data_IF_952823190986
#
_entry.id   IF_952823190986
#
_cell.length_a   1.000
_cell.length_b   1.000
_cell.length_c   1.000
_cell.angle_alpha   90.00
_cell.angle_beta   90.00
_cell.angle_gamma   90.00
#
_symmetry.space_group_name_H-M   'P 1'
#
loop_
_entity.id
_entity.type
_entity.pdbx_description
1 polymer ?
#
# COMPACT_ATOMS: atom_id res chain seq x y z
N UNK A 1 4.07 21.14 -2.72
CA UNK A 1 4.03 20.35 -1.29
C UNK A 1 3.08 20.46 -0.69
N UNK A 2 2.65 19.85 -0.31
CA UNK A 2 0.84 19.79 0.81
C UNK A 2 0.14 18.40 0.14
N UNK A 3 0.19 17.53 -0.71
CA UNK A 3 -0.33 16.79 -1.23
C UNK A 3 -1.09 15.88 0.11
N UNK A 4 0.16 15.62 1.52
CA UNK A 4 -0.68 14.73 2.40
C UNK A 4 -1.49 15.41 3.24
N UNK A 5 -1.40 16.82 3.74
CA UNK A 5 -2.48 17.31 4.30
C UNK A 5 -3.62 17.98 3.60
N UNK A 6 -3.41 17.80 2.44
CA UNK A 6 -4.73 18.42 1.32
C UNK A 6 -5.73 16.74 1.29
N UNK A 7 -4.79 15.57 1.29
CA UNK A 7 -5.92 14.91 0.95
C UNK A 7 -6.25 14.06 2.28
N UNK A 8 -5.76 14.75 3.21
CA UNK A 8 -6.46 14.12 4.84
C UNK A 8 -5.47 12.76 5.32
N UNK A 9 -4.26 12.79 4.85
CA UNK A 9 -4.06 11.10 5.26
C UNK A 9 -2.93 10.88 6.29
N UNK A 10 -3.90 10.37 7.51
CA UNK A 10 -3.47 10.03 8.58
C UNK A 10 -2.36 9.24 9.20
N UNK A 11 -2.37 8.46 8.17
CA UNK A 11 -0.99 7.29 8.61
C UNK A 11 -0.11 7.62 8.18
N UNK A 12 0.87 7.01 7.93
CA UNK A 12 2.14 7.03 8.05
C UNK A 12 2.45 7.03 6.65
N UNK A 13 3.43 8.44 6.50
CA UNK A 13 3.65 8.75 5.00
C UNK A 13 5.45 8.58 4.79
N UNK A 14 5.93 7.73 3.47
CA UNK A 14 7.26 7.90 3.45
C UNK A 14 7.64 7.74 2.37
N UNK A 15 8.68 9.09 1.61
CA UNK A 15 9.14 8.85 0.42
C UNK A 15 10.90 8.70 -0.14
N UNK A 16 11.21 7.77 -0.62
CA UNK A 16 13.00 8.22 -0.71
C UNK A 16 12.95 9.20 -1.91
N UNK A 17 12.29 9.35 -2.27
CA UNK A 17 12.27 10.97 -3.12
C UNK A 17 12.89 10.27 -4.94
N UNK A 18 12.87 9.14 -5.05
CA UNK A 18 13.27 8.73 -6.23
C UNK A 18 12.49 8.14 -7.84
N UNK A 19 11.05 8.77 -7.47
CA UNK A 19 9.88 8.46 -8.08
C UNK A 19 9.83 7.06 -9.01
N UNK A 20 9.98 6.78 -10.41
CA UNK A 20 10.02 5.36 -10.56
C UNK A 20 11.34 4.86 -11.10
N UNK A 21 12.61 5.73 -10.34
CA UNK A 21 14.05 4.81 -10.49
C UNK A 21 13.68 4.33 -9.36
N UNK A 22 13.04 4.61 -7.99
CA UNK A 22 12.49 3.97 -6.96
C UNK A 22 13.58 2.21 -6.79
N UNK A 23 14.18 1.72 -6.09
CA UNK A 23 14.89 0.56 -5.93
C UNK A 23 13.29 0.05 -5.16
N UNK A 24 13.13 0.48 -4.22
CA UNK A 24 11.80 -0.43 -3.39
C UNK A 24 10.59 -0.42 -4.78
N UNK A 25 9.87 0.30 -5.26
CA UNK A 25 9.38 0.19 -6.48
C UNK A 25 9.32 -1.30 -7.17
N UNK A 26 10.72 -1.65 -7.50
CA UNK A 26 11.62 -2.82 -8.35
C UNK A 26 11.25 -3.66 -7.39
N UNK A 27 11.92 -3.31 -6.44
CA UNK A 27 11.81 -5.14 -5.01
C UNK A 27 10.57 -5.22 -5.12
N UNK A 28 9.35 -4.84 -4.90
CA UNK A 28 7.72 -4.36 -4.86
C UNK A 28 6.99 -4.92 -6.17
N UNK A 29 7.98 -5.05 -6.98
CA UNK A 29 7.24 -5.21 -8.50
C UNK A 29 6.03 -3.96 -9.07
N UNK A 30 6.24 -2.55 -8.48
CA UNK A 30 5.43 -1.71 -8.51
C UNK A 30 5.61 -1.49 -10.12
N UNK A 31 4.77 -1.19 -10.71
CA UNK A 31 4.44 -0.74 -12.20
C UNK A 31 3.61 0.60 -12.30
N UNK A 32 2.52 0.41 -11.82
CA UNK A 32 1.43 1.61 -11.62
C UNK A 32 1.67 2.26 -10.13
N UNK A 33 0.40 3.48 -9.87
CA UNK A 33 0.08 4.09 -9.22
C UNK A 33 -1.47 3.91 -9.29
N UNK A 34 -2.55 3.81 -8.68
CA UNK A 34 -2.22 2.97 -7.23
C UNK A 34 -1.57 1.30 -7.10
N UNK A 35 -1.21 1.42 -5.83
CA UNK A 35 -0.93 -0.12 -5.83
C UNK A 35 -1.02 -0.36 -3.78
N UNK A 36 -1.30 -1.71 -4.15
CA UNK A 36 -1.25 -1.71 -2.64
C UNK A 36 -0.87 -3.35 -2.20
N UNK A 37 -0.45 -3.66 -0.81
CA UNK A 37 -0.08 -4.91 -0.60
C UNK A 37 -0.82 -5.28 0.82
N UNK A 38 -1.16 -6.29 1.17
CA UNK A 38 -1.65 -6.68 2.53
C UNK A 38 -0.70 -8.00 2.95
N UNK A 39 0.20 -7.34 4.00
CA UNK A 39 1.27 -8.10 4.65
C UNK A 39 1.15 -8.92 6.08
N UNK A 40 1.26 -10.14 6.42
CA UNK A 40 0.84 -10.89 7.88
C UNK A 40 1.77 -10.31 8.74
N UNK A 41 1.73 -10.81 10.05
CA UNK A 41 2.46 -10.30 11.14
C UNK A 41 4.25 -11.34 10.97
N UNK A 42 4.14 -12.12 10.13
CA UNK A 42 5.27 -12.94 9.97
C UNK A 42 6.36 -12.41 8.40
N UNK A 43 5.22 -10.78 8.08
CA UNK A 43 6.13 -10.46 6.64
C UNK A 43 5.92 -10.90 5.19
N UNK A 44 4.94 -11.65 5.79
CA UNK A 44 4.50 -12.62 3.94
C UNK A 44 3.69 -11.43 3.48
N UNK A 45 3.19 -11.32 2.04
CA UNK A 45 2.69 -10.83 1.42
C UNK A 45 1.49 -11.82 1.29
N UNK A 46 0.03 -11.62 1.76
CA UNK A 46 -0.86 -12.49 1.96
C UNK A 46 -2.07 -11.74 0.15
N UNK A 47 -1.84 -10.77 0.07
CA UNK A 47 -3.00 -10.09 -1.28
C UNK A 47 -2.04 -8.90 -1.59
N UNK A 48 -2.29 -8.58 -2.94
CA UNK A 48 -1.87 -7.13 -3.66
C UNK A 48 -3.01 -6.70 -4.44
N UNK A 49 -3.12 -5.16 -5.05
CA UNK A 49 -4.04 -4.64 -5.55
C UNK A 49 -5.22 -5.42 -5.46
N UNK A 50 -5.85 -4.97 -3.96
CA UNK A 50 -7.07 -5.17 -3.36
C UNK A 50 -7.77 -4.06 -3.42
N UNK A 51 -8.79 -3.93 -4.01
CA UNK A 51 -10.15 -2.47 -4.53
C UNK A 51 -11.73 -2.61 -3.71
N UNK A 52 -12.09 -1.88 -3.97
CA UNK A 52 -13.22 -1.50 -3.72
C UNK A 52 -14.25 -3.16 -2.84
N UNK A 53 -15.02 -3.35 -3.31
CA UNK A 53 -15.68 -4.52 -1.95
C UNK A 53 -14.62 -5.73 -1.90
N UNK A 54 -14.10 -6.15 -3.24
CA UNK A 54 -12.48 -7.03 -2.59
C UNK A 54 -11.47 -6.78 -1.50
N UNK A 55 -11.47 -5.64 -1.20
CA UNK A 55 -10.64 -4.79 -0.45
C UNK A 55 -11.43 -4.96 0.69
N UNK A 56 -12.70 -4.57 0.95
CA UNK A 56 -13.48 -4.86 2.52
C UNK A 56 -13.44 -6.11 2.72
N UNK A 57 -14.01 -7.31 1.66
CA UNK A 57 -13.98 -8.70 1.79
C UNK A 57 -12.69 -9.14 2.65
N UNK A 58 -11.64 -9.01 2.37
CA UNK A 58 -10.57 -9.72 2.75
C UNK A 58 -9.77 -9.12 3.90
N UNK A 59 -10.22 -7.59 3.80
CA UNK A 59 -10.08 -6.99 5.58
C UNK A 59 -10.75 -7.85 6.38
N UNK A 60 -11.91 -7.88 6.78
CA UNK A 60 -13.16 -8.36 7.31
C UNK A 60 -12.43 -10.19 7.25
N UNK A 61 -12.38 -10.53 6.40
CA UNK A 61 -11.70 -11.98 6.81
C UNK A 61 -10.36 -12.40 7.52
N UNK A 62 -9.67 -11.13 7.34
CA UNK A 62 -8.29 -11.60 7.77
C UNK A 62 -7.48 -10.92 8.49
N UNK A 63 -8.46 -9.35 8.75
CA UNK A 63 -7.92 -9.01 9.44
C UNK A 63 -8.92 -8.73 10.87
N UNK A 64 -8.89 -9.22 11.94
CA UNK A 64 -10.06 -9.29 13.14
C UNK A 64 -9.31 -8.34 14.36
N UNK A 65 -10.46 -7.17 14.46
CA UNK A 65 -9.87 -6.51 16.07
C UNK A 65 -9.38 -7.60 17.34
#
# INVERSE_FOLDING_TARGET
>A
MNAIAKDGLTWTQVSNLKGWESDIARLYAVRNTPNNFLIDPQGVIIAKNLMGENLHRVLGERVKE
#
